data_IF_298357803849
#
_entry.id   IF_298357803849
#
_cell.length_a   1.000
_cell.length_b   1.000
_cell.length_c   1.000
_cell.angle_alpha   90.00
_cell.angle_beta   90.00
_cell.angle_gamma   90.00
#
_symmetry.space_group_name_H-M   'P 1'
#
loop_
_entity.id
_entity.type
_entity.pdbx_description
1 polymer ?
#
# COMPACT_ATOMS: atom_id res chain seq x y z
N UNK A 1 21.26 -25.89 -28.38
CA UNK A 1 21.42 -25.13 -28.52
C UNK A 1 21.08 -24.89 -27.75
N UNK A 2 20.95 -25.02 -27.58
CA UNK A 2 20.31 -24.45 -27.93
C UNK A 2 21.03 -23.44 -26.44
N UNK A 3 19.82 -23.92 -27.30
CA UNK A 3 20.55 -23.28 -26.32
C UNK A 3 20.14 -22.37 -25.93
N UNK A 4 20.33 -22.62 -25.76
CA UNK A 4 20.50 -21.87 -25.90
C UNK A 4 20.14 -21.23 -25.35
N UNK A 5 20.16 -21.65 -25.48
CA UNK A 5 19.60 -20.57 -25.64
C UNK A 5 18.74 -19.93 -25.52
N UNK A 6 19.09 -20.54 -25.01
CA UNK A 6 18.43 -19.80 -24.75
C UNK A 6 18.00 -19.07 -23.75
N UNK A 7 18.32 -19.33 -24.01
CA UNK A 7 17.98 -18.94 -23.86
C UNK A 7 17.78 -18.13 -23.34
N UNK A 8 17.78 -18.16 -24.06
CA UNK A 8 17.99 -17.69 -23.90
C UNK A 8 17.35 -16.61 -23.69
N UNK A 9 17.18 -17.12 -23.65
CA UNK A 9 16.65 -16.03 -23.43
C UNK A 9 16.43 -15.68 -22.92
N UNK A 10 16.39 -15.81 -22.60
CA UNK A 10 15.84 -15.53 -22.70
C UNK A 10 15.96 -14.63 -22.02
N UNK A 11 15.48 -14.66 -22.09
CA UNK A 11 15.85 -14.21 -22.08
C UNK A 11 15.38 -13.22 -21.83
N UNK A 12 15.44 -13.69 -22.22
CA UNK A 12 15.09 -12.79 -22.23
C UNK A 12 14.46 -12.75 -21.90
N UNK A 13 14.19 -12.57 -21.45
CA UNK A 13 13.16 -12.38 -21.56
C UNK A 13 12.67 -11.69 -21.10
N UNK A 14 12.77 -12.17 -20.90
CA UNK A 14 12.08 -11.51 -20.87
C UNK A 14 10.86 -10.82 -21.27
N UNK A 15 11.24 -11.19 -21.13
CA UNK A 15 10.48 -10.57 -21.16
C UNK A 15 9.49 -10.61 -20.52
N UNK A 16 10.04 -10.90 -21.04
CA UNK A 16 8.99 -10.49 -21.06
C UNK A 16 8.48 -10.76 -20.60
N UNK A 17 8.63 -10.95 -20.67
CA UNK A 17 8.06 -10.74 -20.32
C UNK A 17 7.83 -10.48 -20.05
N UNK A 18 7.64 -10.95 -20.27
CA UNK A 18 6.84 -10.33 -20.36
C UNK A 18 6.25 -10.41 -19.97
N UNK A 19 6.40 -10.74 -20.21
CA UNK A 19 5.57 -10.70 -20.76
C UNK A 19 4.30 -11.24 -20.11
N UNK A 20 4.80 -11.10 -19.74
CA UNK A 20 4.57 -11.17 -19.42
C UNK A 20 3.47 -11.42 -19.74
N UNK A 21 4.01 -11.67 -19.40
CA UNK A 21 2.62 -11.46 -19.53
C UNK A 21 1.93 -12.22 -19.72
N UNK A 22 1.55 -11.73 -19.79
CA UNK A 22 1.22 -12.22 -20.40
C UNK A 22 -0.49 -12.56 -19.57
N UNK A 23 0.46 -14.03 -19.07
CA UNK A 23 -0.89 -14.35 -17.92
C UNK A 23 -1.38 -13.47 -17.02
N UNK A 24 -2.81 -13.24 -17.47
CA UNK A 24 -3.76 -12.31 -16.49
C UNK A 24 -4.12 -12.98 -15.43
N UNK A 25 -4.46 -12.17 -14.17
CA UNK A 25 -4.84 -12.89 -13.15
C UNK A 25 -6.36 -11.68 -12.87
N UNK A 26 -7.52 -13.08 -12.58
CA UNK A 26 -8.91 -12.66 -12.70
C UNK A 26 -8.66 -12.67 -11.41
N UNK A 27 -9.86 -11.62 -11.30
CA UNK A 27 -9.76 -10.88 -9.84
C UNK A 27 -11.40 -11.06 -9.45
N UNK A 28 -11.83 -11.97 -8.60
CA UNK A 28 -13.82 -11.47 -8.32
C UNK A 28 -13.73 -10.68 -6.52
N UNK A 29 -14.10 -9.87 -7.20
CA UNK A 29 -14.43 -8.63 -6.04
C UNK A 29 -15.93 -8.19 -6.06
N UNK A 30 -16.50 -9.19 -6.18
CA UNK A 30 -17.98 -9.31 -6.46
C UNK A 30 -18.83 -9.10 -5.56
N UNK A 31 -18.39 -9.87 -3.86
CA UNK A 31 -18.49 -9.86 -2.93
C UNK A 31 -18.24 -8.94 -2.02
N UNK A 32 -17.19 -8.26 -2.20
CA UNK A 32 -16.57 -7.27 -1.24
C UNK A 32 -17.15 -6.53 -0.78
N UNK A 33 -17.09 -5.76 0.70
CA UNK A 33 -17.64 -4.80 1.28
C UNK A 33 -16.66 -3.76 1.84
N UNK A 34 -16.71 -2.65 1.11
CA UNK A 34 -15.35 -1.52 1.23
C UNK A 34 -15.84 -1.08 2.56
N UNK A 35 -14.48 -0.68 3.20
CA UNK A 35 -14.18 -0.43 4.23
C UNK A 35 -13.69 1.04 4.65
N UNK A 36 -14.02 2.02 5.37
CA UNK A 36 -12.90 3.14 5.54
C UNK A 36 -12.03 2.82 6.58
N UNK A 37 -10.91 3.54 6.42
CA UNK A 37 -9.97 3.41 7.33
C UNK A 37 -9.11 4.82 7.71
N UNK A 38 -9.10 5.38 8.43
CA UNK A 38 -8.03 6.75 8.40
C UNK A 38 -6.52 6.56 9.22
N UNK A 39 -6.72 4.96 10.53
CA UNK A 39 -5.16 4.30 10.60
C UNK A 39 -4.76 2.99 10.49
N UNK A 40 -3.96 2.97 10.87
CA UNK A 40 -3.57 1.58 10.79
C UNK A 40 -2.02 1.40 11.49
N UNK A 41 -2.00 0.46 11.88
CA UNK A 41 -0.74 -0.50 12.72
C UNK A 41 -0.55 -1.82 12.44
N UNK A 42 1.25 -1.36 12.02
CA UNK A 42 1.81 -2.53 11.81
C UNK A 42 2.37 -3.29 12.67
N UNK A 43 2.02 -4.91 13.00
CA UNK A 43 3.27 -5.16 13.78
C UNK A 43 3.56 -6.80 13.25
N UNK A 44 4.19 -7.21 13.90
CA UNK A 44 4.82 -8.84 12.98
C UNK A 44 5.38 -9.68 13.96
N UNK A 45 5.48 -10.80 13.81
CA UNK A 45 6.20 -12.00 14.18
C UNK A 45 6.65 -12.84 13.28
N UNK A 46 7.90 -13.79 13.66
CA UNK A 46 9.19 -13.86 12.71
C UNK A 46 8.41 -14.42 11.41
N UNK A 47 7.06 -15.05 11.20
CA UNK A 47 6.14 -15.80 10.44
C UNK A 47 5.70 -14.30 9.51
N UNK A 48 4.52 -14.16 10.12
CA UNK A 48 3.69 -12.84 9.64
C UNK A 48 3.59 -11.48 9.92
N UNK A 49 3.26 -10.96 9.25
CA UNK A 49 2.63 -9.19 9.16
C UNK A 49 0.89 -9.18 9.95
N UNK A 50 1.38 -8.25 9.93
CA UNK A 50 -0.15 -7.70 11.18
C UNK A 50 -0.51 -6.22 10.38
N UNK A 51 -1.58 -6.36 10.23
CA UNK A 51 -1.96 -4.78 10.02
C UNK A 51 -3.42 -4.57 10.42
N UNK A 52 -3.44 -3.80 10.76
CA UNK A 52 -4.66 -3.28 11.74
C UNK A 52 -5.22 -1.81 11.15
N UNK A 53 -6.52 -1.56 10.47
CA UNK A 53 -6.99 -1.10 10.02
C UNK A 53 -8.31 -0.24 11.11
N UNK A 54 -8.20 1.01 11.50
CA UNK A 54 -9.01 1.86 12.36
C UNK A 54 -9.43 2.89 11.52
N UNK A 55 -10.45 3.79 12.87
CA UNK A 55 -10.73 4.95 12.76
C UNK A 55 -10.48 5.62 14.01
N UNK A 56 -9.66 6.70 13.44
CA UNK A 56 -9.17 7.56 14.49
C UNK A 56 -10.37 9.20 14.40
N UNK A 57 -11.11 9.38 15.23
CA UNK A 57 -12.25 10.35 15.27
C UNK A 57 -11.29 12.12 15.75
N UNK A 58 -9.83 11.38 15.87
CA UNK A 58 -9.15 13.18 16.39
C UNK A 58 -8.17 12.74 15.37
N UNK A 59 -8.12 13.40 14.02
CA UNK A 59 -6.81 13.20 13.61
C UNK A 59 -5.96 14.32 13.79
N UNK A 60 -6.84 14.84 14.35
CA UNK A 60 -5.49 16.16 15.11
C UNK A 60 -5.22 16.34 16.64
N UNK A 61 -4.15 16.49 16.41
CA UNK A 61 -3.32 15.92 17.97
C UNK A 61 -3.30 14.20 19.08
N UNK A 62 -3.25 13.93 19.71
CA UNK A 62 -3.33 13.37 20.38
C UNK A 62 -4.78 12.46 20.54
N UNK A 63 -4.99 11.35 20.00
CA UNK A 63 -6.33 10.75 20.77
C UNK A 63 -6.56 10.93 22.30
N UNK A 64 -7.74 11.19 22.43
CA UNK A 64 -8.08 11.16 24.19
C UNK A 64 -8.68 9.95 24.27
N UNK A 65 -9.33 9.33 23.33
CA UNK A 65 -9.51 7.69 23.55
C UNK A 65 -9.09 7.15 22.90
N UNK A 66 -8.84 5.42 22.89
CA UNK A 66 -8.35 4.70 22.21
C UNK A 66 -8.89 4.87 20.49
N UNK A 67 -8.30 3.98 19.85
CA UNK A 67 -8.55 4.02 18.28
C UNK A 67 -9.33 2.77 18.44
N UNK A 68 -10.64 2.80 18.14
CA UNK A 68 -11.26 1.84 17.53
C UNK A 68 -10.35 0.86 16.38
N UNK A 69 -10.07 -0.69 16.73
CA UNK A 69 -9.67 -1.25 15.10
C UNK A 69 -10.84 -1.95 15.17
N UNK A 70 -11.17 -1.75 13.62
CA UNK A 70 -12.32 -2.17 12.72
C UNK A 70 -11.76 -3.42 12.28
N UNK A 71 -10.67 -3.33 11.24
CA UNK A 71 -10.30 -4.80 11.03
C UNK A 71 -8.74 -5.05 10.49
N UNK A 72 -8.32 -6.18 10.76
CA UNK A 72 -7.40 -7.15 11.22
C UNK A 72 -6.94 -7.77 9.49
N UNK A 73 -5.58 -7.97 9.00
CA UNK A 73 -5.38 -8.74 8.11
C UNK A 73 -4.06 -9.21 8.38
N UNK A 74 -3.79 -10.67 8.45
CA UNK A 74 -2.77 -11.41 9.00
C UNK A 74 -2.52 -11.66 7.27
N UNK A 75 -0.91 -11.49 7.46
CA UNK A 75 -0.43 -11.99 5.93
C UNK A 75 1.21 -12.83 5.98
N UNK A 76 1.39 -12.95 4.99
CA UNK A 76 3.18 -13.82 5.05
C UNK A 76 3.81 -12.41 4.89
N UNK A 77 4.84 -12.64 5.09
CA UNK A 77 5.99 -11.26 4.36
C UNK A 77 6.08 -11.01 3.01
N UNK A 78 6.16 -12.36 2.05
CA UNK A 78 6.24 -12.21 1.12
C UNK A 78 5.01 -11.76 0.51
N UNK A 79 3.87 -11.72 0.45
CA UNK A 79 2.81 -10.97 0.14
C UNK A 79 2.63 -9.86 0.76
N UNK A 80 3.61 -9.55 2.41
CA UNK A 80 3.97 -8.18 2.52
C UNK A 80 4.32 -7.28 1.86
N UNK A 81 5.82 -7.57 1.06
CA UNK A 81 6.51 -7.35 0.52
C UNK A 81 6.42 -6.84 -1.02
N UNK A 82 5.19 -7.70 -1.83
CA UNK A 82 4.65 -7.59 -2.48
C UNK A 82 3.65 -6.23 -2.49
N UNK A 83 2.90 -6.02 -1.18
CA UNK A 83 1.90 -4.51 -0.99
C UNK A 83 3.12 -3.98 -0.97
N UNK A 84 3.99 -3.79 -0.21
CA UNK A 84 4.69 -2.64 0.04
C UNK A 84 4.98 -1.72 -1.02
N UNK A 85 5.76 -3.23 -2.15
CA UNK A 85 5.97 -2.35 -3.60
C UNK A 85 4.51 -1.74 -4.39
N UNK A 86 3.65 -2.42 -4.71
CA UNK A 86 1.68 -1.77 -4.88
C UNK A 86 2.08 -0.66 -4.66
N UNK A 87 1.46 -0.44 -3.29
CA UNK A 87 1.49 0.67 -2.03
C UNK A 87 2.63 1.79 -2.83
N UNK A 88 3.56 1.77 -2.75
CA UNK A 88 4.71 2.63 -3.16
C UNK A 88 4.53 3.26 -4.44
N UNK A 89 4.29 2.16 -5.44
CA UNK A 89 3.94 2.60 -6.88
C UNK A 89 2.63 3.38 -7.42
N UNK A 90 2.16 3.00 -6.27
CA UNK A 90 0.26 3.68 -6.33
C UNK A 90 0.50 5.45 -6.03
N UNK A 91 0.95 5.02 -5.17
CA UNK A 91 1.25 6.77 -4.08
C UNK A 91 2.18 7.38 -5.16
N UNK A 92 3.29 6.83 -5.67
CA UNK A 92 4.08 7.51 -6.69
C UNK A 92 3.56 8.08 -7.91
N UNK A 93 2.48 7.20 -8.37
CA UNK A 93 1.76 8.15 -9.44
C UNK A 93 0.95 9.07 -9.27
N UNK A 94 0.37 9.19 -8.29
CA UNK A 94 -0.88 9.72 -7.53
C UNK A 94 0.29 11.29 -7.40
N UNK A 95 1.56 11.05 -6.08
CA UNK A 95 1.88 12.13 -6.12
C UNK A 95 2.52 13.27 -7.39
N UNK A 96 3.13 12.21 -8.14
CA UNK A 96 3.55 12.82 -10.05
C UNK A 96 2.49 13.55 -10.96
N UNK A 97 1.07 13.36 -10.41
CA UNK A 97 -0.16 13.95 -10.76
C UNK A 97 -0.52 15.05 -10.37
N UNK A 98 -0.49 14.77 -8.92
CA UNK A 98 -1.41 16.02 -7.85
C UNK A 98 -0.58 16.63 -7.05
N UNK A 99 0.84 15.97 -7.05
CA UNK A 99 1.96 16.60 -5.74
C UNK A 99 2.19 15.76 -4.53
N UNK A 100 3.33 16.51 -4.29
CA UNK A 100 3.45 15.54 -2.63
C UNK A 100 2.69 15.58 -1.82
N UNK A 101 2.40 14.05 -1.20
CA UNK A 101 1.17 14.18 0.07
C UNK A 101 2.06 14.46 1.44
N UNK A 102 1.18 15.66 1.91
CA UNK A 102 2.35 15.59 3.24
C UNK A 102 1.30 15.13 4.06
N UNK A 103 2.38 14.09 5.25
CA UNK A 103 1.32 13.51 5.77
C UNK A 103 1.26 14.50 7.20
N UNK A 104 2.09 15.08 7.51
CA UNK A 104 2.30 16.26 8.90
C UNK A 104 1.01 17.22 8.66
N UNK A 105 0.57 16.69 9.73
CA UNK A 105 -1.07 17.51 9.61
C UNK A 105 -0.80 19.05 9.75
N UNK A 106 0.30 19.23 10.35
CA UNK A 106 0.80 20.63 10.95
C UNK A 106 1.32 21.37 9.93
N UNK A 107 1.86 20.44 8.97
CA UNK A 107 2.76 21.36 7.93
C UNK A 107 1.67 21.42 6.82
N UNK A 108 0.62 21.09 7.01
CA UNK A 108 -0.74 21.28 5.64
C UNK A 108 -1.49 22.65 5.91
N UNK A 109 -0.99 22.98 7.03
CA UNK A 109 -1.43 24.59 7.24
C UNK A 109 -1.11 25.88 6.84
N UNK A 110 -1.70 26.59 5.85
CA UNK A 110 -1.18 27.79 5.49
C UNK A 110 -0.85 28.85 6.01
N UNK A 111 0.36 29.34 5.39
CA UNK A 111 0.60 30.59 6.49
C UNK A 111 -0.16 31.56 6.75
N UNK A 112 -0.53 32.32 7.91
CA UNK A 112 -1.41 32.80 8.10
C UNK A 112 -2.84 32.85 8.44
N UNK A 113 -2.79 31.48 8.11
CA UNK A 113 -3.95 30.78 8.81
C UNK A 113 -4.07 30.41 10.10
N UNK A 114 -4.73 30.92 10.81
CA UNK A 114 -5.03 30.57 12.32
C UNK A 114 -5.48 29.17 12.71
N UNK A 115 -4.53 28.40 13.59
CA UNK A 115 -4.48 26.69 13.74
C UNK A 115 -5.56 27.42 15.00
N UNK A 116 -5.99 28.08 15.54
CA UNK A 116 -6.38 27.65 17.07
C UNK A 116 -7.75 27.58 17.01
N UNK A 117 -7.85 27.54 16.97
CA UNK A 117 -8.63 27.85 17.97
C UNK A 117 -9.43 27.42 17.80
#
# INVERSE_FOLDING_TARGET
>A
MSQSDEDANVDNQPAAANQQQSVQIQIDDTKIVASYANFCRVTGTPEEMIIDFGLNPQPFGVPTSPIPVTQRIVTNFYTAKRMLHALHMTIQRHEATFGVLETDVQRRVQPGVSRAT
#
